data_IF_848290784429
#
_entry.id   IF_848290784429
#
_cell.length_a   1.000
_cell.length_b   1.000
_cell.length_c   1.000
_cell.angle_alpha   90.00
_cell.angle_beta   90.00
_cell.angle_gamma   90.00
#
_symmetry.space_group_name_H-M   'P 1'
#
loop_
_entity.id
_entity.type
_entity.pdbx_description
1 polymer ?
#
# COMPACT_ATOMS: atom_id res chain seq x y z
N UNK A 1 8.19 9.44 3.51
CA UNK A 1 8.47 10.44 4.39
C UNK A 1 7.13 10.26 5.24
N UNK A 2 7.77 10.42 7.10
CA UNK A 2 6.65 10.69 8.13
C UNK A 2 5.89 11.98 7.62
N UNK A 3 4.65 11.59 8.38
CA UNK A 3 3.87 13.11 7.81
C UNK A 3 3.49 12.89 6.43
N UNK A 4 3.26 12.36 5.36
CA UNK A 4 2.74 12.87 4.58
C UNK A 4 1.28 12.49 4.57
N UNK A 5 0.68 13.07 3.50
CA UNK A 5 -0.70 12.77 3.16
C UNK A 5 -0.97 12.49 1.94
N UNK A 6 -1.76 11.02 2.04
CA UNK A 6 -2.06 10.08 0.84
C UNK A 6 -3.39 9.94 0.25
N UNK A 7 -3.83 10.13 -1.21
CA UNK A 7 -5.01 9.84 -1.63
C UNK A 7 -5.12 8.35 -1.93
N UNK A 8 -5.75 7.64 -1.62
CA UNK A 8 -6.57 6.44 -1.20
C UNK A 8 -8.08 5.81 -2.79
N UNK A 9 -7.49 4.82 -3.04
CA UNK A 9 -8.84 4.74 -4.17
C UNK A 9 -10.07 3.94 -3.40
N UNK A 10 -10.29 4.09 -2.50
CA UNK A 10 -11.01 3.52 -1.45
C UNK A 10 -11.84 4.57 -0.80
N UNK A 11 -13.15 4.74 -0.66
CA UNK A 11 -14.14 5.89 0.07
C UNK A 11 -14.82 5.11 0.98
N UNK A 12 -16.28 6.24 1.13
CA UNK A 12 -17.02 5.75 1.93
C UNK A 12 -17.88 4.45 1.29
N UNK A 13 -17.97 4.17 0.03
CA UNK A 13 -19.07 2.82 -1.02
C UNK A 13 -18.05 1.68 -0.49
N UNK A 14 -16.35 1.90 -0.43
CA UNK A 14 -15.80 0.63 -0.03
C UNK A 14 -15.91 0.43 1.86
N UNK A 15 -16.30 1.06 2.54
CA UNK A 15 -16.98 0.89 3.77
C UNK A 15 -15.76 1.77 4.59
N UNK A 16 -14.91 2.68 4.01
CA UNK A 16 -13.85 3.04 4.67
C UNK A 16 -14.80 4.65 5.27
N UNK A 17 -14.34 4.06 6.50
CA UNK A 17 -14.38 5.59 7.70
C UNK A 17 -12.96 6.18 8.46
N UNK A 18 -13.54 7.49 8.90
CA UNK A 18 -12.60 8.29 9.83
C UNK A 18 -12.08 7.44 10.28
N UNK A 19 -11.03 7.41 10.70
CA UNK A 19 -10.27 6.20 12.01
C UNK A 19 -9.73 5.35 11.54
N UNK A 20 -10.25 4.85 10.20
CA UNK A 20 -9.67 3.40 10.16
C UNK A 20 -8.25 3.58 9.49
N UNK A 21 -7.54 2.83 10.14
CA UNK A 21 -6.42 2.09 10.43
C UNK A 21 -5.72 1.18 9.33
N UNK A 22 -5.26 1.27 8.14
CA UNK A 22 -4.34 0.00 7.13
C UNK A 22 -3.42 -0.11 7.54
N UNK A 23 -2.60 -1.21 6.71
CA UNK A 23 -0.99 -1.64 6.81
C UNK A 23 -1.17 -1.30 5.21
N UNK A 24 0.37 -0.58 5.04
CA UNK A 24 1.09 -0.23 3.70
C UNK A 24 1.75 -1.44 3.46
N UNK A 25 1.13 -2.38 2.02
CA UNK A 25 2.11 -3.70 2.01
C UNK A 25 2.73 -2.98 0.28
N UNK A 26 4.21 -3.11 0.53
CA UNK A 26 4.66 -2.88 -0.43
C UNK A 26 4.26 -4.37 -1.51
N UNK A 27 4.49 -4.15 -2.75
CA UNK A 27 3.85 -4.38 -3.54
C UNK A 27 5.24 -5.22 -4.61
N UNK A 28 5.88 -6.25 -3.90
CA UNK A 28 6.68 -7.45 -4.41
C UNK A 28 6.97 -7.53 -6.17
N UNK A 29 8.29 -6.94 -6.21
CA UNK A 29 8.64 -6.98 -7.70
C UNK A 29 8.85 -7.97 -8.43
N UNK A 30 8.46 -7.96 -9.83
CA UNK A 30 8.37 -9.04 -10.63
C UNK A 30 9.84 -8.77 -11.16
N UNK A 31 10.87 -10.16 -10.93
CA UNK A 31 12.27 -9.87 -11.29
C UNK A 31 12.15 -11.19 -12.69
N UNK A 32 12.95 -11.12 -13.37
CA UNK A 32 13.83 -12.69 -14.23
C UNK A 32 14.48 -13.50 -13.59
N UNK A 33 14.40 -14.31 -13.14
CA UNK A 33 15.20 -15.82 -13.25
C UNK A 33 16.40 -15.56 -14.16
N UNK A 34 17.91 -15.54 -13.58
CA UNK A 34 18.86 -16.00 -14.22
C UNK A 34 19.80 -16.49 -13.65
N UNK A 35 19.76 -17.43 -12.70
CA UNK A 35 20.29 -18.68 -12.32
C UNK A 35 19.83 -19.73 -12.83
N UNK A 36 18.44 -19.96 -13.13
CA UNK A 36 18.11 -21.65 -13.75
C UNK A 36 18.46 -21.02 -15.47
N UNK A 37 18.97 -22.34 -16.00
CA UNK A 37 18.93 -22.16 -17.79
C UNK A 37 18.03 -21.73 -18.68
N UNK A 38 16.81 -21.81 -18.07
CA UNK A 38 15.13 -21.24 -18.76
C UNK A 38 15.16 -19.47 -17.60
N UNK A 39 14.54 -19.00 -18.42
CA UNK A 39 14.64 -17.34 -17.98
C UNK A 39 13.28 -17.30 -17.51
N UNK A 40 12.89 -17.55 -16.26
CA UNK A 40 11.54 -17.69 -15.48
C UNK A 40 11.43 -16.29 -15.03
N UNK A 41 9.67 -15.81 -14.73
CA UNK A 41 9.08 -14.95 -14.03
C UNK A 41 8.89 -15.08 -12.75
N UNK A 42 9.71 -14.32 -11.54
CA UNK A 42 9.33 -14.74 -10.41
C UNK A 42 8.85 -13.65 -9.74
N UNK A 43 8.06 -13.66 -9.02
CA UNK A 43 7.16 -12.65 -8.17
C UNK A 43 7.39 -12.89 -6.79
N UNK A 44 8.27 -11.12 -6.38
CA UNK A 44 8.24 -11.63 -4.84
C UNK A 44 7.16 -11.21 -3.98
N UNK A 45 7.40 -11.83 -2.78
CA UNK A 45 6.14 -11.60 -1.73
C UNK A 45 6.29 -10.01 -1.58
N UNK A 46 4.68 -9.89 -1.03
CA UNK A 46 4.39 -8.84 -0.77
C UNK A 46 5.13 -8.18 0.75
N UNK A 47 5.38 -7.01 0.98
CA UNK A 47 6.07 -6.42 2.14
C UNK A 47 5.40 -5.99 3.27
N UNK A 48 5.45 -5.92 4.19
CA UNK A 48 4.40 -4.76 5.09
C UNK A 48 5.60 -3.53 5.60
N UNK A 49 5.27 -2.57 4.92
CA UNK A 49 6.47 -1.09 5.09
C UNK A 49 5.87 -0.04 5.75
N UNK A 50 4.62 -0.12 6.32
CA UNK A 50 3.79 1.20 7.09
C UNK A 50 2.47 1.02 7.71
N UNK A 51 1.79 1.84 8.50
CA UNK A 51 0.37 2.12 8.60
C UNK A 51 0.35 3.72 8.11
N UNK A 52 -0.82 3.06 7.15
CA UNK A 52 -1.55 5.04 7.47
C UNK A 52 -3.35 4.76 8.14
N UNK A 53 -3.49 6.06 8.61
CA UNK A 53 -4.65 6.62 8.85
C UNK A 53 -5.47 7.35 8.25
N UNK A 54 -6.73 6.76 7.87
CA UNK A 54 -7.53 7.70 6.86
C UNK A 54 -8.11 8.65 7.69
N UNK A 55 -8.38 10.16 7.24
CA UNK A 55 -8.67 11.28 8.43
C UNK A 55 -10.37 11.99 7.44
N UNK A 56 -10.02 11.65 6.44
CA UNK A 56 -11.49 12.26 5.54
C UNK A 56 -11.74 11.34 4.21
N UNK A 57 -12.55 10.15 4.45
CA UNK A 57 -13.65 9.59 3.39
C UNK A 57 -13.93 10.56 2.32
N UNK A 58 -14.34 10.09 1.10
CA UNK A 58 -15.48 10.56 0.36
C UNK A 58 -15.88 9.55 -0.25
N UNK A 59 -17.13 9.00 -1.08
CA UNK A 59 -17.20 8.25 -1.78
C UNK A 59 -16.75 7.34 -2.40
N UNK A 60 -15.73 7.30 -3.37
CA UNK A 60 -15.07 6.98 -4.18
C UNK A 60 -12.88 6.70 -3.81
N UNK A 61 -12.79 7.72 -2.72
CA UNK A 61 -11.75 8.10 -2.42
C UNK A 61 -11.38 8.78 -1.22
N UNK A 62 -10.32 8.62 -0.28
CA UNK A 62 -9.86 8.62 0.69
C UNK A 62 -8.65 9.83 1.16
N UNK A 63 -8.46 10.87 1.47
CA UNK A 63 -7.84 11.03 2.31
C UNK A 63 -6.46 10.06 3.58
N UNK A 64 -5.58 10.10 3.53
CA UNK A 64 -4.94 9.54 4.36
C UNK A 64 -3.76 10.02 4.90
N UNK A 65 -3.33 10.18 6.65
CA UNK A 65 -2.08 10.55 6.81
C UNK A 65 -1.18 9.39 7.07
N UNK A 66 -0.17 9.51 6.83
CA UNK A 66 1.09 7.85 6.57
C UNK A 66 1.85 8.32 8.40
N UNK A 67 1.44 7.17 9.19
CA UNK A 67 1.74 7.11 10.59
C UNK A 67 3.11 6.59 10.67
N UNK A 68 3.26 5.59 10.74
CA UNK A 68 4.74 4.68 10.01
C UNK A 68 4.91 3.98 8.83
N UNK A 69 6.52 4.65 8.56
CA UNK A 69 6.75 4.33 7.41
C UNK A 69 8.08 3.32 6.84
N UNK A 70 8.37 1.69 6.89
CA UNK A 70 10.02 1.91 7.02
C UNK A 70 10.51 1.84 5.13
N UNK A 71 9.95 2.35 4.38
CA UNK A 71 10.20 2.09 2.71
C UNK A 71 9.69 2.96 2.37
N UNK A 72 9.86 4.04 1.04
CA UNK A 72 9.22 4.88 0.45
C UNK A 72 7.79 4.25 -0.60
N UNK A 73 7.05 4.61 0.17
CA UNK A 73 5.76 4.19 -1.12
C UNK A 73 5.47 4.25 -2.53
N UNK A 74 5.20 3.45 -3.12
CA UNK A 74 5.11 3.44 -4.53
C UNK A 74 3.77 3.53 -5.12
N UNK A 75 3.48 3.70 -6.21
CA UNK A 75 1.96 3.93 -6.88
C UNK A 75 2.04 2.37 -7.35
N UNK A 76 0.74 1.55 -6.76
CA UNK A 76 0.46 0.46 -7.04
C UNK A 76 0.75 -0.65 -5.52
N UNK A 77 1.19 0.07 -4.28
CA UNK A 77 1.20 -0.62 -3.54
C UNK A 77 -0.13 -0.53 -2.68
N UNK A 78 -0.19 -2.17 -2.09
CA UNK A 78 -1.51 -2.30 -1.61
C UNK A 78 -1.71 -2.60 -0.15
N UNK A 79 -3.28 -1.84 0.02
CA UNK A 79 -3.46 -1.59 1.49
C UNK A 79 -5.08 -2.27 1.82
N UNK A 80 -4.44 -2.60 3.39
CA UNK A 80 -4.99 -4.03 4.05
C UNK A 80 -4.93 -3.62 5.19
N UNK A 81 -6.42 -4.11 5.58
CA UNK A 81 -6.77 -4.31 7.22
C UNK A 81 -4.92 -4.97 8.34
N UNK A 82 -4.95 -4.37 8.99
CA UNK A 82 -4.07 -4.58 9.49
C UNK A 82 -4.23 -5.48 10.47
#
# INVERSE_FOLDING_TARGET
AQNQVVAINKGLRDGIESGHVLAILKNGETIVDRTGGAKETLKLPNERIGLLMVFRPFDKVSYALVLEINDAPRIGDLLVNP
#
